data_IF_132966515692
#
_entry.id   IF_132966515692
#
_cell.length_a   1.000
_cell.length_b   1.000
_cell.length_c   1.000
_cell.angle_alpha   90.00
_cell.angle_beta   90.00
_cell.angle_gamma   90.00
#
_symmetry.space_group_name_H-M   'P 1'
#
loop_
_entity.id
_entity.type
_entity.pdbx_description
1 polymer ?
#
# COMPACT_ATOMS: atom_id res chain seq x y z
N UNK A 1 28.05 -25.21 -55.37
CA UNK A 1 27.82 -23.76 -55.99
C UNK A 1 26.86 -23.31 -54.89
N UNK A 2 27.12 -22.67 -53.79
CA UNK A 2 26.46 -21.71 -52.67
C UNK A 2 24.96 -21.25 -53.23
N UNK A 3 24.02 -22.07 -52.26
CA UNK A 3 22.51 -21.37 -52.21
C UNK A 3 22.53 -20.63 -50.86
N UNK A 4 22.49 -19.83 -50.77
CA UNK A 4 23.12 -18.90 -49.30
C UNK A 4 21.91 -18.92 -48.54
N UNK A 5 21.64 -19.43 -47.81
CA UNK A 5 20.31 -19.35 -46.44
C UNK A 5 20.62 -17.93 -45.86
N UNK A 6 19.33 -16.87 -46.62
CA UNK A 6 19.17 -16.01 -45.27
C UNK A 6 18.46 -15.74 -44.64
N UNK A 7 19.01 -15.78 -43.29
CA UNK A 7 18.78 -15.65 -41.91
C UNK A 7 17.97 -14.29 -41.56
N UNK A 8 16.79 -14.31 -42.02
CA UNK A 8 15.57 -13.43 -41.29
C UNK A 8 15.87 -12.18 -39.86
N UNK A 9 17.22 -12.04 -39.71
CA UNK A 9 17.32 -11.12 -38.10
C UNK A 9 15.72 -10.78 -37.65
N UNK A 10 15.10 -11.60 -36.98
CA UNK A 10 13.63 -10.56 -36.35
C UNK A 10 14.70 -9.88 -35.29
N UNK A 11 14.56 -8.26 -35.31
CA UNK A 11 15.06 -7.58 -34.48
C UNK A 11 13.83 -7.08 -33.30
N UNK A 12 14.18 -7.41 -31.87
CA UNK A 12 13.16 -7.17 -30.93
C UNK A 12 13.26 -5.68 -30.37
N UNK A 13 12.75 -5.23 -30.91
CA UNK A 13 12.68 -3.53 -30.45
C UNK A 13 11.66 -3.85 -28.81
N UNK A 14 12.71 -3.90 -27.85
CA UNK A 14 12.42 -3.32 -26.00
C UNK A 14 12.22 -2.34 -25.95
N UNK A 15 11.03 -1.73 -25.97
CA UNK A 15 10.21 -0.95 -25.33
C UNK A 15 10.19 -0.73 -23.81
N UNK A 16 11.23 0.48 -23.83
CA UNK A 16 11.44 0.92 -22.36
C UNK A 16 10.68 1.93 -21.82
N UNK A 17 9.28 1.27 -21.47
CA UNK A 17 8.72 1.96 -20.57
C UNK A 17 9.01 2.53 -19.56
N UNK A 18 9.55 3.85 -19.18
CA UNK A 18 10.03 4.82 -18.23
C UNK A 18 8.74 5.08 -17.49
N UNK A 19 8.76 4.80 -16.47
CA UNK A 19 7.72 4.91 -15.53
C UNK A 19 8.08 5.86 -14.75
N UNK A 20 7.53 7.41 -15.22
CA UNK A 20 8.12 8.19 -14.41
C UNK A 20 7.20 7.84 -12.92
N UNK A 21 8.20 7.95 -11.96
CA UNK A 21 7.64 7.99 -10.65
C UNK A 21 7.57 9.56 -10.22
N UNK A 22 6.49 9.88 -9.97
CA UNK A 22 5.93 10.96 -9.33
C UNK A 22 7.38 11.08 -8.23
N UNK A 23 7.51 11.85 -7.64
CA UNK A 23 8.17 11.85 -5.95
C UNK A 23 7.02 12.40 -5.58
N UNK A 24 6.12 11.45 -4.63
CA UNK A 24 5.32 12.28 -3.48
C UNK A 24 5.76 13.76 -2.73
N UNK A 25 4.79 14.27 -1.67
CA UNK A 25 4.82 15.35 -1.39
C UNK A 25 5.27 14.96 -0.13
N UNK A 26 6.44 15.14 0.50
CA UNK A 26 7.34 14.97 1.64
C UNK A 26 6.19 15.03 2.85
N UNK A 27 5.32 16.05 3.17
CA UNK A 27 3.85 15.78 3.88
C UNK A 27 3.55 14.35 3.80
N UNK A 28 2.65 14.50 2.67
CA UNK A 28 2.34 12.80 2.60
C UNK A 28 3.07 11.96 2.92
N UNK A 29 4.42 11.95 2.72
CA UNK A 29 5.51 10.58 2.73
C UNK A 29 5.23 10.15 4.38
N UNK A 30 4.99 11.71 4.88
CA UNK A 30 5.58 11.20 6.52
C UNK A 30 4.34 11.33 7.24
N UNK A 31 3.25 11.62 6.79
CA UNK A 31 2.05 11.15 6.96
C UNK A 31 1.46 9.33 7.14
N UNK A 32 2.04 9.26 5.70
CA UNK A 32 1.89 7.48 5.74
C UNK A 32 2.69 6.95 6.55
N UNK A 33 4.00 7.08 6.68
CA UNK A 33 5.18 6.75 7.26
C UNK A 33 4.68 6.62 9.20
N UNK A 34 4.28 7.85 9.32
CA UNK A 34 3.74 7.95 10.90
C UNK A 34 2.60 6.80 11.17
N UNK A 35 1.57 7.17 10.21
CA UNK A 35 0.18 6.06 10.18
C UNK A 35 0.35 4.65 10.53
N UNK A 36 1.50 4.26 9.31
CA UNK A 36 1.90 2.66 9.56
C UNK A 36 2.94 2.61 10.59
N UNK A 37 3.73 3.62 10.94
CA UNK A 37 4.53 3.29 12.60
C UNK A 37 3.33 3.25 13.68
N UNK A 38 2.20 3.47 13.67
CA UNK A 38 1.47 3.73 14.73
C UNK A 38 0.30 2.85 14.76
N UNK A 39 0.41 2.03 13.48
CA UNK A 39 -0.55 0.84 13.86
C UNK A 39 0.02 -0.13 14.30
N UNK A 40 1.24 -0.56 14.14
CA UNK A 40 2.25 -1.28 14.95
C UNK A 40 2.51 -1.22 16.08
N UNK A 41 1.89 0.00 16.71
CA UNK A 41 1.83 0.07 18.17
C UNK A 41 0.41 -0.74 19.34
N UNK A 42 0.00 -1.45 18.78
CA UNK A 42 -0.84 -2.22 19.35
C UNK A 42 -1.84 -1.13 20.21
N UNK A 43 -2.06 0.38 20.35
CA UNK A 43 -2.63 1.20 20.76
C UNK A 43 -3.67 1.99 19.61
N UNK A 44 -4.83 2.09 19.99
CA UNK A 44 -6.06 2.21 18.95
C UNK A 44 -5.62 4.07 19.48
N UNK A 45 -5.74 4.52 20.75
CA UNK A 45 -5.67 5.56 21.09
C UNK A 45 -3.89 6.41 20.14
N UNK A 46 -3.32 5.91 19.84
CA UNK A 46 -2.15 6.10 19.58
C UNK A 46 -2.44 6.61 17.94
N UNK A 47 -2.71 5.39 17.46
CA UNK A 47 -3.03 5.51 15.70
C UNK A 47 -4.11 6.68 15.75
N UNK A 48 -5.43 6.97 16.25
CA UNK A 48 -5.95 7.89 16.43
C UNK A 48 -5.51 9.11 16.95
N UNK A 49 -4.32 9.09 17.60
CA UNK A 49 -4.00 10.62 17.99
C UNK A 49 -2.67 11.53 16.69
N UNK A 50 -2.13 9.90 15.47
CA UNK A 50 -1.53 10.48 14.96
C UNK A 50 -2.61 10.97 13.34
N UNK A 51 -3.62 10.07 13.27
CA UNK A 51 -4.89 10.75 12.15
C UNK A 51 -5.30 11.85 12.67
N UNK A 52 -5.36 12.15 13.97
CA UNK A 52 -5.72 13.37 14.02
C UNK A 52 -4.61 14.39 13.58
N UNK A 53 -3.31 14.21 14.14
CA UNK A 53 -2.43 14.89 13.72
C UNK A 53 -2.01 15.33 12.43
N UNK A 54 -2.81 14.64 11.34
CA UNK A 54 -2.34 14.83 9.89
C UNK A 54 -3.72 15.13 9.36
N UNK A 55 -5.11 15.27 10.44
CA UNK A 55 -6.58 16.05 9.78
C UNK A 55 -6.82 14.55 9.06
N UNK A 56 -6.45 13.49 9.15
CA UNK A 56 -7.14 12.03 8.79
C UNK A 56 -8.56 11.97 8.70
N UNK A 57 -9.56 11.29 7.62
CA UNK A 57 -10.48 10.02 8.27
C UNK A 57 -9.90 9.05 8.45
N UNK A 58 -10.80 8.41 9.76
CA UNK A 58 -10.12 7.20 10.00
C UNK A 58 -11.19 6.06 9.04
N UNK A 59 -11.80 6.52 8.25
CA UNK A 59 -12.51 5.65 7.36
C UNK A 59 -11.74 5.75 6.42
N UNK A 60 -10.98 6.82 5.81
CA UNK A 60 -10.29 7.00 4.36
C UNK A 60 -9.04 5.77 4.65
N UNK A 61 -8.56 6.04 6.07
CA UNK A 61 -7.23 5.72 6.58
C UNK A 61 -7.17 3.78 6.90
N UNK A 62 -8.55 3.60 7.48
CA UNK A 62 -9.14 2.11 6.92
C UNK A 62 -9.33 1.47 5.69
N UNK A 63 -9.74 2.33 4.88
CA UNK A 63 -10.06 1.65 3.47
C UNK A 63 -8.92 1.92 2.46
N UNK A 64 -7.86 3.09 2.75
CA UNK A 64 -7.20 3.39 1.25
C UNK A 64 -5.37 3.34 1.69
N UNK A 65 -5.39 3.17 3.13
CA UNK A 65 -3.78 3.21 3.64
C UNK A 65 -3.39 2.07 3.28
N UNK A 66 -1.87 1.37 2.57
CA UNK A 66 -1.09 0.35 1.89
C UNK A 66 -0.14 0.83 2.87
N UNK A 67 0.24 -0.51 3.76
CA UNK A 67 1.63 -0.21 4.71
C UNK A 67 2.54 -1.19 4.12
N UNK A 68 4.03 -1.20 3.69
CA UNK A 68 4.53 -1.86 3.17
C UNK A 68 3.85 -3.11 1.38
N UNK A 69 2.83 -2.61 1.03
CA UNK A 69 1.97 -2.92 0.09
C UNK A 69 0.73 -4.16 0.24
N UNK A 70 0.49 -4.02 2.02
CA UNK A 70 -0.89 -4.42 2.44
C UNK A 70 -1.38 -3.44 3.28
N UNK A 71 -3.02 -4.03 3.00
CA UNK A 71 -3.84 -3.06 3.81
C UNK A 71 -3.57 -2.71 5.17
N UNK A 72 -3.72 -1.43 5.46
CA UNK A 72 -3.16 -0.93 7.04
C UNK A 72 -3.60 -2.15 8.23
N UNK A 73 -5.04 -2.56 8.07
CA UNK A 73 -5.77 -3.47 9.33
C UNK A 73 -5.03 -4.98 8.65
N UNK A 74 -4.54 -5.31 8.08
CA UNK A 74 -3.62 -6.68 7.85
C UNK A 74 -2.12 -6.66 8.29
N UNK A 75 -1.67 -5.27 8.16
CA UNK A 75 -0.75 -4.92 8.33
C UNK A 75 -0.61 -4.90 9.73
N UNK A 76 -1.47 -3.91 10.48
CA UNK A 76 -1.73 -4.25 12.05
C UNK A 76 -1.30 -5.68 12.42
N UNK A 77 -2.62 -6.66 11.73
CA UNK A 77 -2.92 -7.82 12.44
C UNK A 77 -1.54 -8.78 11.94
N UNK A 78 -0.41 -8.62 11.18
CA UNK A 78 1.06 -9.04 10.63
C UNK A 78 1.76 -8.71 11.83
N UNK A 79 1.85 -7.61 12.38
CA UNK A 79 2.14 -7.12 13.79
C UNK A 79 1.80 -7.14 14.88
N UNK A 80 1.18 -8.49 15.33
CA UNK A 80 0.65 -8.53 16.45
C UNK A 80 -0.32 -7.71 17.15
N UNK A 81 -0.37 -6.41 16.33
CA UNK A 81 -1.54 -5.23 16.89
C UNK A 81 -2.94 -5.24 16.26
N UNK A 82 -3.23 -6.44 16.71
CA UNK A 82 -4.87 -7.15 16.65
C UNK A 82 -6.08 -5.85 17.62
N UNK A 83 -5.30 -5.32 18.50
CA UNK A 83 -6.67 -4.42 18.86
C UNK A 83 -7.18 -3.40 17.68
N UNK A 84 -5.52 -2.61 16.97
CA UNK A 84 -5.88 -1.74 15.48
C UNK A 84 -6.46 -2.71 14.60
N UNK A 85 -6.18 -3.53 14.11
CA UNK A 85 -6.77 -4.71 13.42
C UNK A 85 -8.43 -4.62 13.24
N UNK A 86 -8.48 -5.00 14.57
CA UNK A 86 -10.05 -5.02 14.73
C UNK A 86 -11.10 -3.47 14.53
N UNK A 87 -10.09 -2.57 15.05
CA UNK A 87 -10.56 -1.03 15.35
C UNK A 87 -10.61 -0.53 13.49
N UNK A 88 -9.37 -0.86 12.55
CA UNK A 88 -9.64 -0.26 11.19
C UNK A 88 -10.58 -1.29 10.57
N UNK A 89 -10.93 -2.54 10.86
CA UNK A 89 -11.81 -3.20 10.47
C UNK A 89 -13.37 -3.10 10.69
N UNK A 90 -13.73 -2.69 11.70
CA UNK A 90 -14.97 -1.91 12.13
C UNK A 90 -15.14 -0.34 11.66
N UNK A 91 -14.41 -0.16 10.65
CA UNK A 91 -14.19 1.13 9.78
C UNK A 91 -14.28 0.99 8.39
N UNK A 92 -14.08 -0.40 7.83
CA UNK A 92 -14.39 -0.26 6.59
C UNK A 92 -15.60 -0.58 6.17
N UNK A 93 -15.97 0.22 5.04
CA UNK A 93 -17.40 -0.04 4.56
C UNK A 93 -17.42 -1.08 3.98
N UNK A 94 -18.61 -1.32 4.01
CA UNK A 94 -19.45 -2.75 3.74
C UNK A 94 -18.44 -3.45 2.29
N UNK A 95 -17.46 -3.32 1.71
CA UNK A 95 -16.87 -3.66 0.30
C UNK A 95 -16.31 -5.18 0.30
N UNK A 96 -15.36 -5.40 1.72
CA UNK A 96 -14.23 -5.78 1.58
C UNK A 96 -14.08 -6.49 3.03
N UNK A 97 -14.82 -7.13 3.59
CA UNK A 97 -15.12 -8.67 4.18
C UNK A 97 -14.84 -9.52 3.48
N UNK A 98 -14.14 -10.04 2.79
CA UNK A 98 -13.99 -10.98 1.65
C UNK A 98 -12.85 -11.54 1.10
N UNK A 99 -11.60 -11.89 2.54
CA UNK A 99 -9.82 -12.25 3.00
C UNK A 99 -10.08 -12.77 4.17
N UNK A 100 -11.41 -13.96 4.34
CA UNK A 100 -11.21 -14.84 5.47
C UNK A 100 -11.46 -15.79 4.99
N UNK A 101 -10.87 -16.67 3.99
CA UNK A 101 -11.05 -18.25 3.48
C UNK A 101 -9.70 -18.92 3.83
#
# INVERSE_FOLDING_TARGET
>A
MMKKLAATALTTTVLIASQAQAAMDPYVEKALQDVCQSAISNRVASLRDTIQEYRLDVEDVANKVVCNGMPIAEFAAEHNSHNIAQYLNQRLEHGELLVMN
#
